data_IF_145749359366
#
_entry.id   IF_145749359366
#
_cell.length_a   1.000
_cell.length_b   1.000
_cell.length_c   1.000
_cell.angle_alpha   90.00
_cell.angle_beta   90.00
_cell.angle_gamma   90.00
#
_symmetry.space_group_name_H-M   'P 1'
#
loop_
_entity.id
_entity.type
_entity.pdbx_description
1 polymer ?
#
# COMPACT_ATOMS: atom_id res chain seq x y z
N UNK A 1 15.52 -21.27 -13.02
CA UNK A 1 14.21 -21.35 -12.36
C UNK A 1 13.92 -19.81 -11.39
N UNK A 2 14.67 -19.41 -10.35
CA UNK A 2 14.74 -18.24 -9.51
C UNK A 2 14.29 -17.27 -10.62
N UNK A 3 14.98 -16.77 -11.67
CA UNK A 3 14.69 -15.81 -12.90
C UNK A 3 13.43 -15.81 -13.27
N UNK A 4 12.97 -17.27 -13.99
CA UNK A 4 11.53 -17.11 -14.07
C UNK A 4 10.79 -16.69 -13.33
N UNK A 5 10.52 -17.14 -12.08
CA UNK A 5 9.95 -16.85 -10.83
C UNK A 5 9.59 -15.43 -10.73
N UNK A 6 10.95 -14.72 -10.96
CA UNK A 6 11.33 -13.28 -10.20
C UNK A 6 10.48 -12.47 -11.60
N UNK A 7 10.90 -12.80 -12.89
CA UNK A 7 10.55 -12.49 -14.15
C UNK A 7 8.97 -12.43 -13.77
N UNK A 8 8.27 -13.44 -13.45
CA UNK A 8 6.58 -13.51 -13.43
C UNK A 8 6.23 -12.57 -12.38
N UNK A 9 6.67 -12.80 -11.28
CA UNK A 9 6.55 -12.24 -9.99
C UNK A 9 6.49 -10.51 -10.76
N UNK A 10 7.40 -9.24 -11.13
CA UNK A 10 7.66 -8.74 -11.59
C UNK A 10 6.72 -8.09 -12.40
N UNK A 11 6.40 -9.05 -13.18
CA UNK A 11 5.62 -8.82 -14.45
C UNK A 11 4.39 -8.60 -14.20
N UNK A 12 3.70 -9.38 -12.87
CA UNK A 12 2.31 -9.37 -12.58
C UNK A 12 2.17 -8.18 -11.56
N UNK A 13 3.20 -7.64 -10.57
CA UNK A 13 3.10 -6.30 -9.99
C UNK A 13 3.14 -4.96 -10.69
N UNK A 14 4.10 -5.25 -12.38
CA UNK A 14 4.30 -4.65 -13.32
C UNK A 14 2.53 -3.85 -14.06
N UNK A 15 1.68 -5.20 -14.05
CA UNK A 15 0.60 -4.82 -14.62
C UNK A 15 -0.89 -4.78 -13.64
N UNK A 16 -0.36 -4.89 -12.24
CA UNK A 16 -1.12 -4.23 -11.34
C UNK A 16 -1.04 -2.83 -11.05
N UNK A 17 -0.01 -2.41 -10.83
CA UNK A 17 0.45 -1.32 -10.74
C UNK A 17 0.23 -0.18 -12.01
N UNK A 18 0.05 -0.61 -13.68
CA UNK A 18 -0.74 -0.12 -14.47
C UNK A 18 -1.99 0.05 -14.17
N UNK A 19 -2.96 -1.18 -14.01
CA UNK A 19 -4.23 -0.79 -13.52
C UNK A 19 -4.71 -0.19 -12.73
N UNK A 20 -3.99 -0.18 -11.62
CA UNK A 20 -3.91 1.18 -10.14
C UNK A 20 -3.62 2.25 -10.83
N UNK A 21 -3.03 2.57 -11.41
CA UNK A 21 -2.42 4.22 -12.05
C UNK A 21 -3.68 4.32 -12.58
N UNK A 22 -4.09 3.59 -13.82
CA UNK A 22 -5.57 4.28 -14.47
C UNK A 22 -6.77 4.37 -13.75
N UNK A 23 -6.83 3.03 -12.78
CA UNK A 23 -7.64 3.58 -11.47
C UNK A 23 -8.35 4.92 -11.03
N UNK A 24 -6.94 5.30 -10.46
CA UNK A 24 -6.48 6.86 -10.00
C UNK A 24 -6.14 8.00 -10.49
N UNK A 25 -6.26 8.02 -12.06
CA UNK A 25 -6.32 8.80 -13.23
C UNK A 25 -7.62 9.18 -13.54
N UNK A 26 -8.54 8.16 -13.49
CA UNK A 26 -9.87 8.34 -13.88
C UNK A 26 -11.06 8.20 -12.86
N UNK A 27 -10.04 8.25 -11.60
CA UNK A 27 -11.45 8.58 -10.69
C UNK A 27 -11.44 10.16 -9.85
N UNK A 28 -12.77 10.53 -9.84
CA UNK A 28 -12.78 11.93 -9.91
C UNK A 28 -13.19 12.13 -8.08
N UNK A 29 -12.21 12.86 -6.97
CA UNK A 29 -12.50 12.78 -6.32
C UNK A 29 -13.52 13.87 -5.98
N UNK A 30 -15.19 13.97 -5.80
CA UNK A 30 -16.21 14.55 -5.29
C UNK A 30 -16.93 14.41 -4.18
N UNK A 31 -16.39 13.29 -3.61
CA UNK A 31 -17.26 12.30 -2.15
C UNK A 31 -16.54 12.05 -1.33
N UNK A 32 -16.50 11.89 -0.17
CA UNK A 32 -15.39 10.87 1.20
C UNK A 32 -15.58 9.23 0.56
N UNK A 33 -16.69 8.99 -0.16
CA UNK A 33 -16.33 7.67 -0.90
C UNK A 33 -15.25 7.17 -1.85
N UNK A 34 -15.19 8.58 -2.37
CA UNK A 34 -14.27 8.36 -3.85
C UNK A 34 -12.86 9.27 -3.12
N UNK A 35 -12.67 9.48 -1.93
CA UNK A 35 -11.80 9.94 -1.30
C UNK A 35 -11.07 8.85 -0.56
N UNK A 36 -11.85 8.26 0.05
CA UNK A 36 -11.22 6.91 0.84
C UNK A 36 -10.92 5.90 -0.45
N UNK A 37 -11.63 5.73 -1.77
CA UNK A 37 -11.65 4.77 -2.26
C UNK A 37 -10.10 5.39 -2.96
N UNK A 38 -9.74 6.38 -3.24
CA UNK A 38 -8.33 6.96 -3.87
C UNK A 38 -7.36 6.38 -2.60
N UNK A 39 -7.29 6.67 -1.45
CA UNK A 39 -6.32 6.63 -0.75
C UNK A 39 -5.82 4.74 -0.16
N UNK A 40 -7.06 4.21 -0.40
CA UNK A 40 -7.14 2.61 -0.59
C UNK A 40 -6.26 2.29 -1.84
N UNK A 41 -6.15 2.47 -3.09
CA UNK A 41 -5.96 2.44 -4.54
C UNK A 41 -4.17 3.24 -4.37
N UNK A 42 -4.13 4.22 -3.51
CA UNK A 42 -2.23 4.87 -3.55
C UNK A 42 -1.72 3.95 -2.75
N UNK A 43 -2.27 3.44 -1.62
CA UNK A 43 -1.49 2.26 -1.02
C UNK A 43 -1.37 1.07 -1.12
N UNK A 44 -2.05 0.40 -2.17
CA UNK A 44 -2.10 -0.83 -2.99
C UNK A 44 -1.06 -0.29 -4.17
N UNK A 45 -0.95 0.73 -4.90
CA UNK A 45 -0.24 1.21 -5.53
C UNK A 45 1.21 1.17 -4.96
N UNK A 46 1.62 2.11 -3.57
CA UNK A 46 2.94 1.35 -3.19
C UNK A 46 2.93 0.95 -2.94
N UNK A 47 2.51 -0.38 -2.72
CA UNK A 47 2.86 -2.33 -2.47
C UNK A 47 3.02 -2.39 -3.97
N UNK A 48 2.89 -2.27 -5.12
CA UNK A 48 3.02 -2.71 -6.17
C UNK A 48 4.11 -2.12 -6.57
N UNK A 49 4.19 -0.69 -6.46
CA UNK A 49 5.48 -0.32 -6.86
C UNK A 49 7.00 -1.17 -5.93
N UNK A 50 6.63 -1.02 -5.13
CA UNK A 50 7.66 -1.55 -4.04
C UNK A 50 8.47 -3.37 -4.36
N UNK A 51 7.00 -3.64 -4.42
CA UNK A 51 7.08 -5.27 -4.63
C UNK A 51 7.96 -5.07 -5.81
N UNK A 52 7.40 -4.47 -7.63
CA UNK A 52 8.13 -4.58 -8.46
C UNK A 52 9.74 -4.12 -8.30
N UNK A 53 9.91 -2.76 -7.98
CA UNK A 53 11.32 -2.42 -7.76
C UNK A 53 11.90 -3.21 -6.51
N UNK A 54 11.71 -4.19 -5.58
CA UNK A 54 12.68 -4.66 -4.81
C UNK A 54 12.77 -6.06 -5.31
N UNK A 55 11.62 -6.41 -6.18
CA UNK A 55 12.40 -7.92 -7.50
C UNK A 55 13.36 -7.74 -8.17
N UNK A 56 13.75 -6.63 -8.85
CA UNK A 56 14.83 -6.00 -9.57
C UNK A 56 15.94 -5.75 -9.02
N UNK A 57 15.93 -4.07 -7.81
CA UNK A 57 17.03 -4.54 -7.23
C UNK A 57 17.42 -5.30 -6.30
N UNK A 58 17.09 -5.67 -6.05
CA UNK A 58 17.09 -7.08 -4.47
C UNK A 58 18.41 -7.64 -5.31
N UNK A 59 18.26 -8.36 -6.52
CA UNK A 59 19.85 -8.82 -7.28
C UNK A 59 20.96 -8.01 -7.49
N UNK A 60 20.57 -6.95 -7.29
CA UNK A 60 21.61 -6.05 -7.70
C UNK A 60 22.00 -5.36 -6.22
N UNK A 61 21.61 -4.79 -5.53
CA UNK A 61 21.81 -4.55 -4.13
C UNK A 61 21.18 -4.79 -2.93
N UNK A 62 21.57 -5.74 -1.98
CA UNK A 62 20.80 -5.95 -0.97
C UNK A 62 20.34 -4.86 -0.15
N UNK A 63 21.06 -3.76 0.02
CA UNK A 63 20.32 -2.70 1.05
C UNK A 63 19.11 -1.97 0.28
N UNK A 64 19.67 -1.85 -0.90
CA UNK A 64 18.27 -1.36 -1.93
C UNK A 64 16.99 -2.32 -1.92
N UNK A 65 17.30 -3.29 -2.25
CA UNK A 65 16.29 -4.29 -1.88
C UNK A 65 15.70 -4.47 -0.52
N UNK A 66 16.09 -4.19 0.39
CA UNK A 66 15.43 -4.34 1.80
C UNK A 66 14.61 -2.89 1.85
N UNK A 67 15.53 -1.62 1.44
CA UNK A 67 14.66 -0.82 1.64
C UNK A 67 13.22 -1.15 0.98
N UNK A 68 12.92 -1.79 0.04
CA UNK A 68 11.84 -1.51 -0.92
C UNK A 68 10.77 -2.62 -0.17
N UNK A 69 11.68 -3.64 0.23
CA UNK A 69 10.85 -4.14 1.81
C UNK A 69 10.56 -3.72 2.72
N UNK A 70 11.05 -2.69 3.20
CA UNK A 70 10.52 -2.17 4.41
C UNK A 70 9.37 -1.03 4.03
N UNK A 71 9.72 -0.45 2.73
CA UNK A 71 8.35 0.43 2.17
C UNK A 71 7.12 -0.52 1.87
N UNK A 72 7.13 -2.09 1.37
CA UNK A 72 6.29 -2.26 1.19
C UNK A 72 5.42 -3.10 2.54
N UNK A 73 5.86 -3.05 3.28
CA UNK A 73 5.51 -3.52 4.59
C UNK A 73 4.97 -2.46 5.39
N UNK A 74 5.41 -0.96 5.28
CA UNK A 74 4.93 0.49 5.67
C UNK A 74 3.71 0.15 5.15
N UNK A 75 3.77 0.29 3.60
CA UNK A 75 2.21 0.19 3.05
C UNK A 75 1.40 -0.52 3.29
N UNK A 76 1.66 -1.98 3.96
CA UNK A 76 0.79 -3.16 4.35
C UNK A 76 0.14 -2.67 5.58
N UNK A 77 0.91 -2.05 6.40
CA UNK A 77 0.68 -1.59 7.70
C UNK A 77 -1.05 -0.43 7.58
N UNK A 78 -0.62 0.04 6.60
CA UNK A 78 -1.58 1.73 6.32
C UNK A 78 -2.34 0.83 5.52
N UNK A 79 -2.59 -0.33 4.62
CA UNK A 79 -3.46 -0.60 3.67
C UNK A 79 -5.09 -1.33 4.35
N UNK A 80 -4.46 -1.67 5.61
CA UNK A 80 -6.06 -2.87 6.42
C UNK A 80 -6.84 -1.35 6.86
N UNK A 81 -5.90 -0.10 8.03
CA UNK A 81 -7.44 0.71 7.41
C UNK A 81 -7.74 1.29 7.46
N UNK A 82 -7.11 1.81 5.55
CA UNK A 82 -7.51 2.25 4.58
C UNK A 82 -8.74 1.46 4.08
N UNK A 83 -8.65 0.54 3.97
CA UNK A 83 -9.62 -0.68 3.60
C UNK A 83 -10.82 -0.58 4.48
N UNK A 84 -10.70 -0.66 6.05
CA UNK A 84 -11.95 -0.20 7.16
C UNK A 84 -12.60 0.98 6.98
N UNK A 85 -11.98 1.92 6.93
CA UNK A 85 -12.51 3.70 6.53
C UNK A 85 -13.05 3.39 5.41
N UNK A 86 -12.57 2.92 4.17
CA UNK A 86 -13.62 3.09 2.85
C UNK A 86 -14.54 2.17 3.37
N UNK A 87 -15.19 1.48 3.98
CA UNK A 87 -16.28 0.04 4.48
C UNK A 87 -16.57 0.82 5.39
N UNK A 88 -16.05 1.86 5.99
CA UNK A 88 -17.24 2.54 7.33
C UNK A 88 -18.04 4.00 6.38
N UNK A 89 -16.99 4.32 5.73
CA UNK A 89 -17.40 5.44 5.06
C UNK A 89 -18.93 4.86 3.96
N UNK A 90 -18.86 3.77 3.08
CA UNK A 90 -19.27 3.36 2.05
C UNK A 90 -21.08 2.99 3.47
N UNK A 91 -20.87 2.69 4.65
CA UNK A 91 -22.10 2.52 5.51
C UNK A 91 -22.57 3.86 6.36
N UNK A 92 -21.80 4.57 6.04
CA UNK A 92 -21.87 6.20 6.55
C UNK A 92 -21.99 6.10 8.00
N UNK A 93 -21.28 5.37 8.51
CA UNK A 93 -20.87 5.42 9.81
C UNK A 93 -20.05 7.04 10.73
N UNK A 94 -21.12 7.19 11.94
CA UNK A 94 -21.20 8.55 12.63
C UNK A 94 -19.75 8.07 13.41
N UNK A 95 -19.43 6.93 13.81
CA UNK A 95 -17.76 6.79 14.48
C UNK A 95 -16.58 6.84 13.33
N UNK A 96 -17.22 7.23 11.89
CA UNK A 96 -15.87 7.24 10.99
C UNK A 96 -14.48 8.04 11.58
N UNK A 97 -14.88 9.03 11.61
CA UNK A 97 -13.53 10.06 12.38
C UNK A 97 -12.50 9.72 13.07
N UNK A 98 -13.45 9.43 14.30
CA UNK A 98 -12.95 8.51 15.36
C UNK A 98 -12.08 7.11 15.15
N UNK A 99 -13.12 6.36 14.56
CA UNK A 99 -11.92 4.86 13.72
C UNK A 99 -11.16 5.44 12.93
N UNK A 100 -11.32 6.23 12.27
CA UNK A 100 -10.17 6.99 11.33
C UNK A 100 -8.87 7.03 12.03
N UNK A 101 -8.81 8.38 12.84
CA UNK A 101 -7.95 8.48 13.55
C UNK A 101 -7.23 7.60 14.51
N UNK A 102 -8.07 6.17 15.16
CA UNK A 102 -7.66 5.10 15.67
C UNK A 102 -6.72 4.36 15.19
N UNK A 103 -7.05 4.08 13.62
CA UNK A 103 -6.72 3.23 12.94
C UNK A 103 -5.22 3.55 12.29
N UNK A 104 -5.26 5.12 12.03
CA UNK A 104 -4.11 5.54 11.53
C UNK A 104 -2.74 5.92 12.51
N UNK A 105 -3.17 6.16 13.80
CA UNK A 105 -2.29 6.13 15.08
C UNK A 105 -1.79 4.81 15.26
N UNK A 106 -3.03 3.54 15.14
CA UNK A 106 -2.00 2.26 15.60
C UNK A 106 -1.11 2.01 14.03
N UNK A 107 -1.39 2.46 13.28
CA UNK A 107 -0.42 2.02 11.45
C UNK A 107 0.67 2.76 11.85
N UNK A 108 0.76 3.71 11.82
CA UNK A 108 1.92 4.76 12.34
C UNK A 108 2.18 4.06 13.82
N UNK A 109 1.84 3.85 14.50
CA UNK A 109 2.73 3.68 15.93
C UNK A 109 3.56 2.22 15.60
N UNK A 110 2.63 1.34 14.82
CA UNK A 110 3.44 0.09 14.08
C UNK A 110 4.65 0.15 13.17
N UNK A 111 4.45 1.14 12.31
CA UNK A 111 5.74 1.92 11.21
C UNK A 111 6.50 1.57 11.90
N UNK A 112 6.59 3.07 12.63
CA UNK A 112 7.89 3.60 13.55
C UNK A 112 8.21 2.24 14.15
N UNK A 113 7.82 1.35 15.09
CA UNK A 113 8.38 0.10 15.61
C UNK A 113 8.79 -0.80 14.39
N UNK A 114 8.71 -0.79 13.38
CA UNK A 114 9.16 -1.63 12.51
C UNK A 114 10.07 -1.05 11.84
N UNK A 115 10.72 0.26 11.39
CA UNK A 115 11.18 1.24 11.09
C UNK A 115 12.92 1.18 12.37
N UNK A 116 11.80 1.20 13.81
CA UNK A 116 13.20 1.07 14.48
C UNK A 116 13.48 -0.49 15.18
N UNK A 117 13.36 -1.15 14.62
CA UNK A 117 14.00 -2.76 14.48
C UNK A 117 13.02 -3.70 15.92
N UNK A 118 12.34 -2.80 16.09
CA UNK A 118 11.39 -3.83 17.40
C UNK A 118 10.35 -5.05 16.49
N UNK A 119 9.87 -4.86 15.11
CA UNK A 119 9.11 -6.26 14.80
C UNK A 119 9.59 -6.46 13.46
#
# INVERSE_FOLDING_TARGET
MESNALIFLGTVAFIGMILKFAILFNVSIKSQIAESFVVVCIFFLLQNVSEFLGYFTYNISEQVGLAFVHIYMIAHYFLFPSVLVLALTLVESKQLEAVRTILYGIAFCISVAHLSGYI
#
